data_IF_454230406294
#
_entry.id   IF_454230406294
#
_cell.length_a   1.000
_cell.length_b   1.000
_cell.length_c   1.000
_cell.angle_alpha   90.00
_cell.angle_beta   90.00
_cell.angle_gamma   90.00
#
_symmetry.space_group_name_H-M   'P 1'
#
loop_
_entity.id
_entity.type
_entity.pdbx_description
1 polymer ?
#
# COMPACT_ATOMS: atom_id res chain seq x y z
N UNK A 1 -22.73 46.67 -34.43
CA UNK A 1 -23.60 45.60 -34.43
C UNK A 1 -21.96 44.83 -34.78
N UNK A 2 -21.52 43.49 -34.53
CA UNK A 2 -21.61 43.16 -32.91
C UNK A 2 -20.58 42.96 -32.35
N UNK A 3 -20.37 43.03 -30.92
CA UNK A 3 -19.26 43.15 -30.29
C UNK A 3 -18.38 41.58 -30.22
N UNK A 4 -17.12 42.05 -30.49
CA UNK A 4 -15.88 40.76 -30.23
C UNK A 4 -15.94 40.24 -28.37
N UNK A 5 -16.46 39.32 -27.82
CA UNK A 5 -16.17 39.19 -26.39
C UNK A 5 -15.93 37.83 -26.23
N UNK A 6 -15.07 37.50 -25.20
CA UNK A 6 -14.31 36.70 -24.47
C UNK A 6 -13.43 35.07 -25.67
N UNK A 7 -11.95 34.21 -25.10
CA UNK A 7 -11.79 34.57 -23.39
C UNK A 7 -10.83 33.80 -23.03
N UNK A 8 -9.91 34.76 -22.40
CA UNK A 8 -8.56 33.26 -22.32
C UNK A 8 -8.62 32.52 -21.84
N UNK A 9 -7.59 31.45 -21.88
CA UNK A 9 -6.82 30.74 -20.52
C UNK A 9 -6.13 29.86 -21.30
N UNK A 10 -4.97 29.56 -20.79
CA UNK A 10 -4.29 28.81 -21.73
C UNK A 10 -4.20 27.20 -21.50
N UNK A 11 -4.46 26.25 -22.38
CA UNK A 11 -4.16 24.83 -22.20
C UNK A 11 -2.80 24.73 -21.07
N UNK A 12 -2.85 24.44 -19.78
CA UNK A 12 -2.29 23.62 -18.98
C UNK A 12 -2.71 22.14 -17.77
N UNK A 13 -1.85 21.69 -17.89
CA UNK A 13 -2.18 20.20 -17.15
C UNK A 13 -2.88 19.25 -17.49
N UNK A 14 -2.23 18.35 -17.97
CA UNK A 14 -1.51 16.87 -17.06
C UNK A 14 -2.82 16.40 -16.88
N UNK A 15 -3.27 15.60 -18.04
CA UNK A 15 -3.74 14.56 -18.46
C UNK A 15 -2.78 13.44 -18.17
N UNK A 16 -2.63 13.12 -16.60
CA UNK A 16 -2.04 12.20 -15.82
C UNK A 16 -2.48 10.81 -17.15
N UNK A 17 -1.63 10.20 -17.69
CA UNK A 17 -1.45 8.47 -17.72
C UNK A 17 -1.79 7.97 -16.97
N UNK A 18 -2.88 7.41 -16.97
CA UNK A 18 -3.32 6.77 -15.27
C UNK A 18 -2.65 5.42 -15.78
N UNK A 19 -1.64 5.25 -15.14
CA UNK A 19 -0.61 4.14 -15.43
C UNK A 19 -1.65 2.82 -15.48
N UNK A 20 -1.59 2.24 -16.61
CA UNK A 20 -2.50 0.74 -16.83
C UNK A 20 -1.38 -0.35 -16.06
N UNK A 21 -0.45 -0.04 -15.35
CA UNK A 21 0.30 -1.03 -14.89
C UNK A 21 0.47 -1.20 -13.06
N UNK A 22 -0.12 -0.62 -12.72
CA UNK A 22 -0.67 -0.89 -10.71
C UNK A 22 -1.75 -1.61 -10.44
N UNK A 23 -2.13 -1.81 -11.47
CA UNK A 23 -3.28 -3.39 -10.74
C UNK A 23 -2.19 -4.72 -10.43
N UNK A 24 -1.39 -4.36 -9.24
CA UNK A 24 -1.37 -5.12 -8.19
C UNK A 24 -2.45 -4.95 -7.01
N UNK A 25 -3.59 -5.29 -7.02
CA UNK A 25 -4.98 -5.14 -6.52
C UNK A 25 -4.60 -5.16 -5.14
N UNK A 26 -4.31 -3.66 -4.53
CA UNK A 26 -4.02 -3.44 -2.93
C UNK A 26 -5.12 -3.82 -2.05
N UNK A 27 -4.96 -4.90 -2.02
CA UNK A 27 -6.21 -5.57 -0.79
C UNK A 27 -5.94 -5.23 1.10
N UNK A 28 -6.94 -4.33 1.21
CA UNK A 28 -6.95 -4.59 2.97
C UNK A 28 -6.95 -5.30 3.77
N UNK A 29 -5.75 -5.92 4.79
CA UNK A 29 -5.55 -6.82 5.36
C UNK A 29 -5.43 -6.32 6.97
N UNK A 30 -6.03 -7.32 8.03
CA UNK A 30 -5.93 -7.09 9.49
C UNK A 30 -4.92 -8.15 9.90
N UNK A 31 -4.14 -7.40 10.71
CA UNK A 31 -2.96 -8.70 11.60
C UNK A 31 -4.00 -9.49 12.66
N UNK A 32 -3.67 -10.80 12.51
CA UNK A 32 -4.63 -11.72 13.24
C UNK A 32 -4.25 -12.48 13.98
N UNK A 33 -2.67 -12.53 14.56
CA UNK A 33 -1.90 -12.72 15.68
C UNK A 33 -1.33 -11.89 16.87
N UNK A 34 -1.47 -11.87 17.90
CA UNK A 34 -1.10 -10.70 18.91
C UNK A 34 0.22 -10.40 18.38
N UNK A 35 0.92 -10.63 17.94
CA UNK A 35 2.25 -9.97 17.24
C UNK A 35 3.20 -10.70 16.18
N UNK A 36 2.91 -9.91 14.68
CA UNK A 36 3.84 -10.41 13.94
C UNK A 36 4.74 -9.59 13.46
N UNK A 37 5.68 -10.56 13.34
CA UNK A 37 7.25 -9.78 13.05
C UNK A 37 7.73 -9.11 11.92
N UNK A 38 8.14 -7.96 11.47
CA UNK A 38 8.41 -7.32 10.18
C UNK A 38 9.22 -7.73 9.43
N UNK A 39 9.80 -7.86 8.10
CA UNK A 39 11.05 -8.53 8.22
C UNK A 39 11.69 -7.29 6.76
N UNK A 40 12.43 -7.26 6.55
CA UNK A 40 13.52 -6.52 5.59
C UNK A 40 13.43 -7.42 3.97
N UNK A 41 13.33 -8.25 4.04
CA UNK A 41 13.25 -9.31 2.78
C UNK A 41 11.97 -10.94 3.27
N UNK A 42 11.38 -11.36 1.98
CA UNK A 42 10.72 -12.50 2.57
C UNK A 42 11.42 -13.87 2.98
N UNK A 43 11.93 -13.97 4.02
CA UNK A 43 12.58 -15.06 5.01
C UNK A 43 12.91 -14.72 5.78
N UNK A 44 13.08 -15.57 7.30
CA UNK A 44 13.40 -16.11 8.31
C UNK A 44 14.68 -15.04 8.89
N UNK A 45 15.79 -15.02 8.03
CA UNK A 45 16.71 -14.38 8.52
C UNK A 45 16.78 -13.09 8.09
N UNK A 46 15.77 -12.37 7.82
CA UNK A 46 15.63 -10.84 7.84
C UNK A 46 14.78 -10.40 8.44
N UNK A 47 14.19 -10.62 9.51
CA UNK A 47 13.48 -10.24 10.68
C UNK A 47 13.88 -8.77 11.17
N UNK A 48 13.41 -8.29 11.40
CA UNK A 48 13.44 -6.61 11.96
C UNK A 48 13.18 -6.74 13.29
N UNK A 49 13.49 -5.25 13.95
CA UNK A 49 13.02 -5.20 15.45
C UNK A 49 11.89 -4.35 15.44
N UNK A 50 11.15 -4.59 14.26
CA UNK A 50 9.56 -3.53 13.89
C UNK A 50 8.36 -5.06 13.60
N UNK A 51 7.57 -4.75 14.53
CA UNK A 51 6.66 -5.76 14.78
C UNK A 51 4.80 -5.06 14.49
N UNK A 52 4.23 -5.79 13.86
CA UNK A 52 2.50 -5.10 14.22
C UNK A 52 1.98 -6.17 14.83
N UNK A 53 0.73 -5.39 16.00
CA UNK A 53 -0.02 -6.23 17.14
C UNK A 53 -1.39 -6.57 16.31
N UNK A 54 -1.61 -7.51 16.94
CA UNK A 54 -3.21 -7.62 17.07
C UNK A 54 -4.37 -6.62 16.35
N UNK A 55 -5.09 -6.51 14.94
CA UNK A 55 -6.16 -5.62 14.62
C UNK A 55 -5.09 -4.54 14.16
N UNK A 56 -3.55 -4.53 13.84
CA UNK A 56 -3.22 -3.41 13.15
C UNK A 56 -3.84 -3.94 11.75
N UNK A 57 -4.10 -2.69 11.00
CA UNK A 57 -4.76 -2.58 9.57
C UNK A 57 -3.83 -2.30 8.47
N UNK A 58 -3.31 -3.42 7.57
CA UNK A 58 -1.82 -3.08 6.33
C UNK A 58 -2.99 -3.04 5.17
N UNK A 59 -2.17 -2.73 4.14
CA UNK A 59 -2.51 -2.70 2.77
C UNK A 59 -1.29 -3.47 2.27
N UNK A 60 -1.70 -4.81 1.61
CA UNK A 60 -1.13 -5.68 1.28
C UNK A 60 -0.68 -5.07 -0.55
N UNK A 61 0.32 -5.10 -0.50
CA UNK A 61 0.71 -4.31 -2.24
C UNK A 61 1.33 -5.47 -2.75
N UNK A 62 1.83 -6.70 -2.18
CA UNK A 62 2.36 -7.53 -3.18
C UNK A 62 2.62 -9.16 -2.15
N UNK A 63 1.85 -10.44 -3.04
CA UNK A 63 1.96 -11.34 -2.05
C UNK A 63 3.12 -12.64 -2.99
N UNK A 64 3.77 -13.14 -2.59
CA UNK A 64 4.96 -14.10 -2.81
C UNK A 64 4.15 -15.54 -2.76
N UNK A 65 4.42 -16.11 -3.62
CA UNK A 65 3.91 -18.21 -3.39
C UNK A 65 4.51 -18.69 -1.95
N UNK A 66 5.57 -18.31 -1.24
CA UNK A 66 6.07 -19.18 -0.35
C UNK A 66 5.50 -18.55 1.10
N UNK A 67 4.26 -17.86 1.09
CA UNK A 67 3.73 -17.13 2.22
C UNK A 67 3.97 -16.53 2.80
N UNK A 68 4.41 -15.33 2.18
CA UNK A 68 4.90 -13.82 2.49
C UNK A 68 3.79 -12.84 1.80
N UNK A 69 3.71 -11.90 2.70
CA UNK A 69 3.02 -11.08 1.94
C UNK A 69 3.87 -9.16 1.76
N UNK A 70 4.11 -8.26 1.01
CA UNK A 70 4.46 -7.13 0.88
C UNK A 70 3.64 -6.39 1.67
N UNK A 71 3.57 -5.47 2.46
CA UNK A 71 2.20 -4.58 3.42
C UNK A 71 3.20 -3.43 3.43
N UNK A 72 2.40 -2.19 3.41
CA UNK A 72 2.00 -0.94 3.96
C UNK A 72 1.32 -0.59 5.23
N UNK A 73 1.84 0.05 5.93
CA UNK A 73 1.50 -0.13 7.67
C UNK A 73 1.58 1.38 7.34
N UNK A 74 0.42 2.30 7.40
CA UNK A 74 0.44 3.74 8.38
C UNK A 74 0.51 3.88 10.02
N UNK A 75 1.56 4.60 10.15
CA UNK A 75 1.16 4.56 11.70
C UNK A 75 0.29 6.19 11.76
N UNK A 76 0.28 6.55 13.20
CA UNK A 76 -0.90 7.49 13.27
C UNK A 76 -0.23 8.33 13.48
N UNK A 77 1.19 8.78 12.65
CA UNK A 77 1.55 10.20 12.30
C UNK A 77 1.30 10.56 11.00
N UNK A 78 0.73 9.30 10.02
CA UNK A 78 0.72 8.98 8.65
C UNK A 78 1.97 8.66 8.14
N UNK A 79 2.68 8.54 9.12
CA UNK A 79 4.43 7.66 8.31
C UNK A 79 4.27 6.00 8.08
N UNK A 80 4.21 6.15 6.18
CA UNK A 80 4.73 4.94 5.89
C UNK A 80 5.95 3.30 6.09
N UNK A 81 5.28 2.36 6.76
CA UNK A 81 6.56 1.12 6.76
C UNK A 81 5.95 -0.18 5.49
N UNK A 82 6.99 0.54 4.66
CA UNK A 82 6.75 -1.01 3.83
C UNK A 82 7.86 -2.62 4.20
N UNK A 83 6.95 -2.97 4.28
CA UNK A 83 7.57 -3.81 5.18
C UNK A 83 7.10 -6.15 4.44
N UNK A 84 7.91 -6.67 4.67
CA UNK A 84 7.38 -8.15 4.37
C UNK A 84 6.98 -8.68 5.96
N UNK A 85 5.58 -9.54 5.62
CA UNK A 85 5.41 -10.16 7.42
C UNK A 85 4.14 -11.63 6.66
N UNK A 86 4.37 -12.52 7.32
CA UNK A 86 3.97 -13.92 7.13
C UNK A 86 2.45 -13.61 6.82
N UNK A 87 2.73 -13.93 5.45
CA UNK A 87 0.45 -14.31 4.50
C UNK A 87 -0.32 -15.04 5.79
N UNK A 88 0.44 -15.57 6.52
CA UNK A 88 -0.76 -16.41 7.85
C UNK A 88 -0.91 -15.48 8.86
N UNK A 89 -0.42 -14.56 9.28
CA UNK A 89 -0.51 -13.73 10.20
C UNK A 89 -1.02 -12.63 9.82
N UNK A 90 -1.97 -12.38 8.71
CA UNK A 90 -2.71 -11.59 8.34
C UNK A 90 -4.53 -12.19 7.61
N UNK A 91 -5.36 -11.27 8.01
CA UNK A 91 -6.33 -12.00 7.11
C UNK A 91 -7.04 -10.84 6.64
N UNK A 92 -6.72 -11.61 4.89
CA UNK A 92 -7.12 -10.40 3.85
C UNK A 92 -8.33 -10.51 4.10
N UNK A 93 -9.31 -9.30 3.47
CA UNK A 93 -10.89 -8.33 3.65
C UNK A 93 -10.92 -9.00 2.23
N UNK A 94 -11.63 -9.90 1.98
CA UNK A 94 -12.58 -10.23 0.47
C UNK A 94 -13.32 -8.73 -0.33
#
# INVERSE_FOLDING_TARGET
>A
MIETALSKGPGDSLGTRESKDADTERRTAIVSVAKATLFNAPDDANASRAYLVQNDVVTVLKQSPDGWAYVDYVNASGKHLLRWIKAGQISIKP
#
